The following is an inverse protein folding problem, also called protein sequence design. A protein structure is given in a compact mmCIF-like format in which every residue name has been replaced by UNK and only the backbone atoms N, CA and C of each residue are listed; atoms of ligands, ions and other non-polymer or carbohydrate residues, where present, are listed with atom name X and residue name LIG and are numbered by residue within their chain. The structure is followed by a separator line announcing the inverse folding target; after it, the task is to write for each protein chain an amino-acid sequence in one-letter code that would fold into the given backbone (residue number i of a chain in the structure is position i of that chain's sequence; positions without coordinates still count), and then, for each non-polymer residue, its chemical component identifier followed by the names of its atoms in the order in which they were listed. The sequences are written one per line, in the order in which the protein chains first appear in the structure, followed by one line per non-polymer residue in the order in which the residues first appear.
data_IF_142395207082
#
_entry.id   IF_142395207082
#
_cell.length_a   1.000
_cell.length_b   1.000
_cell.length_c   1.000
_cell.angle_alpha   90.00
_cell.angle_beta   90.00
_cell.angle_gamma   90.00
#
_symmetry.space_group_name_H-M   'P 1'
#
loop_
_entity.id
_entity.type
_entity.pdbx_description
1 polymer ?
#
# COMPACT_ATOMS: atom_id res chain seq x y z
N UNK A 1 22.39 21.89 10.45
CA UNK A 1 21.92 20.47 11.16
C UNK A 1 21.96 19.50 10.28
N UNK A 2 22.98 18.38 9.98
CA UNK A 2 23.42 17.33 9.28
C UNK A 2 21.73 16.50 9.10
N UNK A 3 21.29 16.71 8.01
CA UNK A 3 19.95 16.05 8.05
C UNK A 3 20.65 14.19 7.88
N UNK A 4 19.64 13.57 8.49
CA UNK A 4 19.78 11.96 9.17
C UNK A 4 19.87 11.43 7.53
N UNK A 5 20.41 10.95 6.70
CA UNK A 5 20.68 10.05 5.26
C UNK A 5 19.58 9.23 5.53
N UNK A 6 18.94 8.70 6.47
CA UNK A 6 17.65 7.31 6.87
C UNK A 6 16.33 8.79 6.17
N UNK A 7 16.41 9.88 6.87
CA UNK A 7 15.49 10.49 6.71
C UNK A 7 15.30 11.25 5.53
N UNK A 8 16.68 11.84 5.18
CA UNK A 8 16.59 12.10 3.80
C UNK A 8 16.13 11.24 2.22
N UNK A 9 16.49 9.91 2.66
CA UNK A 9 16.14 8.67 1.94
C UNK A 9 14.41 8.53 1.72
N UNK A 10 14.13 8.66 3.39
CA UNK A 10 12.52 8.34 3.15
C UNK A 10 11.99 9.72 2.04
N UNK A 11 12.64 10.99 2.44
CA UNK A 11 11.79 12.21 2.11
C UNK A 11 12.16 12.01 0.25
N UNK A 12 13.29 11.44 -0.05
CA UNK A 12 13.45 11.08 -1.37
C UNK A 12 12.46 10.06 -2.14
N UNK A 13 11.96 9.21 -1.51
CA UNK A 13 11.06 8.01 -1.90
C UNK A 13 9.83 8.77 -1.93
N UNK A 14 9.41 9.04 -0.59
CA UNK A 14 8.27 10.25 -0.92
C UNK A 14 7.59 11.26 -2.34
N UNK A 15 8.84 11.93 -2.14
CA UNK A 15 8.88 12.55 -3.56
C UNK A 15 8.86 12.56 -5.08
N UNK A 16 9.27 11.20 -5.20
CA UNK A 16 9.14 10.20 -6.11
C UNK A 16 7.67 9.99 -6.83
N UNK A 17 7.17 9.12 -5.26
CA UNK A 17 6.39 8.37 -5.37
C UNK A 17 4.94 9.82 -5.84
N UNK A 18 5.31 11.37 -4.96
CA UNK A 18 4.28 12.41 -5.72
C UNK A 18 4.68 12.76 -6.88
N UNK A 19 5.81 12.67 -7.57
CA UNK A 19 5.80 12.99 -8.88
C UNK A 19 4.79 11.97 -9.69
N UNK A 20 5.31 11.01 -9.02
CA UNK A 20 4.53 9.83 -10.29
C UNK A 20 3.22 9.83 -10.46
N UNK A 21 2.39 9.92 -8.83
CA UNK A 21 1.17 10.10 -8.82
C UNK A 21 0.56 11.91 -9.74
N UNK A 22 1.27 13.00 -9.29
CA UNK A 22 1.02 13.82 -10.04
C UNK A 22 0.93 13.70 -11.68
N UNK A 23 2.08 13.25 -12.17
CA UNK A 23 2.05 12.75 -13.59
C UNK A 23 0.61 12.43 -14.10
N UNK A 24 0.61 11.13 -13.14
CA UNK A 24 -0.52 10.56 -13.20
C UNK A 24 -1.93 11.19 -13.64
N UNK A 25 -2.12 12.18 -13.02
CA UNK A 25 -3.21 12.79 -12.65
C UNK A 25 -3.04 14.11 -13.79
N UNK A 26 -2.07 13.99 -14.15
CA UNK A 26 -1.74 15.18 -15.81
C UNK A 26 -2.44 14.23 -17.06
N UNK A 27 -2.47 13.58 -17.22
CA UNK A 27 -2.48 12.66 -18.24
C UNK A 27 -4.42 12.13 -18.49
N UNK A 28 -4.47 12.56 -19.72
CA UNK A 28 -6.46 12.49 -19.88
C UNK A 28 -6.89 10.90 -19.94
N UNK A 29 -5.97 10.03 -20.54
CA UNK A 29 -6.33 8.73 -20.96
C UNK A 29 -5.33 8.02 -19.80
N UNK A 30 -6.38 7.02 -19.69
CA UNK A 30 -6.63 5.91 -18.15
C UNK A 30 -5.17 4.55 -18.67
N UNK A 31 -5.20 4.11 -19.70
CA UNK A 31 -4.25 2.86 -20.12
C UNK A 31 -2.72 4.11 -19.68
N UNK A 32 -2.72 5.72 -20.25
CA UNK A 32 -1.29 6.38 -19.97
C UNK A 32 -1.45 6.44 -18.59
N UNK A 33 -2.26 6.94 -18.05
CA UNK A 33 -1.62 7.58 -16.21
C UNK A 33 -1.96 6.09 -15.67
N UNK A 34 -2.24 5.02 -16.07
CA UNK A 34 -1.65 3.61 -14.91
C UNK A 34 -0.39 3.29 -14.69
N UNK A 35 0.60 3.32 -15.59
CA UNK A 35 1.98 2.62 -15.63
C UNK A 35 2.37 3.60 -14.71
N UNK A 36 1.81 5.43 -14.74
CA UNK A 36 2.33 5.78 -13.48
C UNK A 36 2.04 5.97 -11.95
N UNK A 37 1.00 5.41 -11.83
CA UNK A 37 -0.02 4.87 -10.58
C UNK A 37 0.94 4.33 -10.11
N UNK A 38 1.27 2.99 -10.93
CA UNK A 38 2.37 1.94 -10.47
C UNK A 38 3.80 1.94 -10.19
N UNK A 39 4.23 3.17 -10.91
CA UNK A 39 5.37 3.84 -10.93
C UNK A 39 5.63 4.46 -8.97
N UNK A 40 4.63 4.76 -9.28
CA UNK A 40 4.34 5.71 -7.82
C UNK A 40 4.00 5.00 -6.29
N UNK A 41 3.81 3.16 -6.80
CA UNK A 41 3.76 2.56 -5.79
C UNK A 41 5.04 1.91 -5.15
N UNK A 42 6.04 2.31 -6.33
CA UNK A 42 7.75 1.62 -5.54
C UNK A 42 7.75 2.35 -4.83
N UNK A 43 7.92 3.79 -4.81
CA UNK A 43 8.66 4.40 -3.93
C UNK A 43 7.96 4.35 -2.90
N UNK A 44 6.82 4.64 -2.95
CA UNK A 44 5.81 4.90 -1.93
C UNK A 44 6.34 3.75 -0.55
N UNK A 45 6.27 2.16 -1.26
CA UNK A 45 6.90 1.26 -0.53
C UNK A 45 7.77 1.38 0.14
N UNK A 46 8.83 1.97 -0.55
CA UNK A 46 10.71 1.80 -0.66
C UNK A 46 10.76 2.98 0.89
N UNK A 47 10.18 4.16 0.85
CA UNK A 47 9.77 4.79 2.66
C UNK A 47 9.40 3.73 3.91
N UNK A 48 8.52 2.59 3.29
CA UNK A 48 8.15 1.96 4.62
C UNK A 48 9.49 1.00 4.89
N UNK A 49 9.31 0.37 3.84
CA UNK A 49 10.92 -0.49 3.88
C UNK A 49 11.95 0.24 4.67
N UNK A 50 12.20 1.63 4.19
CA UNK A 50 13.71 2.12 4.99
C UNK A 50 13.46 2.42 6.51
N UNK A 51 12.06 2.47 6.79
CA UNK A 51 11.85 2.76 8.30
C UNK A 51 12.07 1.36 9.34
N UNK A 52 11.53 0.64 8.30
CA UNK A 52 11.77 -1.05 9.20
C UNK A 52 13.19 -1.57 8.93
N UNK A 53 13.91 -0.96 8.19
CA UNK A 53 15.22 -1.09 7.89
C UNK A 53 16.36 -0.71 8.99
N UNK A 54 16.16 0.34 9.62
CA UNK A 54 16.10 1.36 10.64
C UNK A 54 15.85 0.58 11.86
N UNK A 55 14.57 0.47 12.10
CA UNK A 55 13.99 -0.25 13.16
C UNK A 55 14.83 -2.31 13.02
N UNK A 56 14.96 -2.54 12.23
CA UNK A 56 16.26 -4.18 12.13
C UNK A 56 17.70 -3.63 12.81
N UNK A 57 17.83 -2.90 12.05
CA UNK A 57 19.66 -2.19 12.60
C UNK A 57 19.54 -1.27 13.93
N UNK A 58 18.53 -1.64 14.59
CA UNK A 58 18.36 -0.98 15.51
C UNK A 58 19.09 0.56 15.81
N UNK A 59 18.47 1.34 14.63
CA UNK A 59 18.76 2.63 14.78
C UNK A 59 17.99 3.57 15.46
N UNK A 60 16.77 2.80 16.00
CA UNK A 60 15.32 2.95 16.76
C UNK A 60 15.11 2.76 18.05
N UNK A 61 14.70 3.88 18.68
CA UNK A 61 14.52 4.05 20.07
C UNK A 61 13.60 2.62 20.34
N UNK A 62 12.62 2.53 19.31
CA UNK A 62 11.58 1.38 19.81
C UNK A 62 11.95 0.32 18.02
N UNK A 63 11.38 -1.18 19.40
CA UNK A 63 11.63 -1.89 17.95
C UNK A 63 10.65 -2.23 16.39
N UNK A 64 10.49 -3.24 16.16
CA UNK A 64 9.98 -3.18 14.48
C UNK A 64 8.85 -3.24 15.01
N UNK A 65 8.61 -4.10 15.94
CA UNK A 65 6.69 -4.42 15.96
C UNK A 65 6.09 -3.59 16.53
N UNK A 66 6.80 -2.54 17.71
CA UNK A 66 6.04 -0.94 18.34
C UNK A 66 6.28 -0.19 16.79
N UNK A 67 6.92 -0.02 15.89
CA UNK A 67 7.07 0.58 14.54
C UNK A 67 5.85 0.56 13.87
N UNK A 68 5.57 -1.24 13.16
CA UNK A 68 4.39 -1.39 12.68
C UNK A 68 3.33 -1.59 13.37
N UNK A 69 3.06 -1.37 14.03
CA UNK A 69 2.16 -1.04 15.37
C UNK A 69 1.71 0.62 14.64
N UNK A 70 2.75 1.41 15.12
CA UNK A 70 2.21 2.66 15.07
C UNK A 70 2.07 3.19 13.39
N UNK A 71 2.77 2.61 12.68
CA UNK A 71 2.20 2.99 11.17
C UNK A 71 0.95 1.90 10.77
N UNK A 72 1.01 1.18 11.14
CA UNK A 72 -0.77 0.59 11.31
C UNK A 72 -1.79 2.02 11.82
N UNK A 73 -1.46 2.02 12.78
CA UNK A 73 -2.63 3.07 13.40
C UNK A 73 -2.56 4.39 12.65
N UNK A 74 -1.49 5.09 12.80
CA UNK A 74 -0.79 6.16 11.43
C UNK A 74 -1.79 6.01 10.16
N UNK A 75 -1.61 5.05 9.25
CA UNK A 75 -1.66 5.04 7.75
C UNK A 75 -2.21 3.55 7.55
N UNK A 76 -3.57 3.77 8.23
CA UNK A 76 -4.63 2.08 8.21
C UNK A 76 -4.72 1.36 6.83
N UNK A 77 -4.53 2.31 6.21
CA UNK A 77 -4.26 1.36 4.67
C UNK A 77 -3.10 0.84 3.67
N UNK A 78 -1.71 1.46 5.04
CA UNK A 78 -0.38 1.20 4.52
C UNK A 78 -0.70 -0.28 3.64
N UNK A 79 -1.31 -1.61 4.38
CA UNK A 79 -1.57 -2.92 4.12
C UNK A 79 -1.84 -2.88 2.99
N UNK A 80 -2.57 -2.21 1.72
CA UNK A 80 -2.89 -2.23 0.73
C UNK A 80 -1.77 -1.49 -0.36
N UNK A 81 -0.72 -0.71 -0.53
CA UNK A 81 0.10 -0.02 -1.08
C UNK A 81 1.64 -1.35 -0.71
N UNK A 82 1.47 -1.86 0.34
CA UNK A 82 2.09 -3.48 0.71
C UNK A 82 1.65 -4.61 -0.29
N UNK A 83 0.56 -5.16 -0.10
CA UNK A 83 -0.55 -5.75 -0.79
C UNK A 83 -0.50 -6.28 -2.24
N UNK A 84 -0.36 -4.76 -3.12
CA UNK A 84 0.03 -4.53 -3.88
C UNK A 84 1.38 -5.28 -4.57
N UNK A 85 0.88 -6.37 -5.64
CA UNK A 85 2.52 -6.80 -5.90
C UNK A 85 3.28 -6.47 -7.17
N UNK A 86 4.60 -5.81 -7.32
CA UNK A 86 5.00 -5.70 -8.27
C UNK A 86 4.85 -6.41 -9.36
N UNK A 87 5.53 -7.68 -9.01
CA UNK A 87 5.25 -8.75 -10.01
C UNK A 87 4.03 -8.60 -10.98
N UNK A 88 2.81 -8.53 -10.09
CA UNK A 88 1.49 -8.57 -10.92
C UNK A 88 1.37 -7.61 -12.09
N UNK A 89 2.00 -6.75 -11.41
CA UNK A 89 2.26 -5.26 -12.93
C UNK A 89 3.02 -5.95 -14.05
N UNK A 90 4.20 -6.31 -13.80
CA UNK A 90 5.27 -7.11 -14.58
C UNK A 90 4.67 -8.04 -15.42
N UNK A 91 3.15 -9.09 -14.93
CA UNK A 91 2.64 -9.89 -15.86
C UNK A 91 1.42 -9.60 -16.43
N UNK A 92 0.80 -8.43 -16.11
CA UNK A 92 -0.76 -7.92 -16.25
C UNK A 92 -0.33 -6.64 -17.29
N UNK A 93 0.86 -5.78 -16.78
CA UNK A 93 0.88 -4.23 -17.46
C UNK A 93 1.36 -3.79 -18.51
N UNK A 94 0.96 -5.46 -19.59
CA UNK A 94 1.07 -5.05 -21.24
C UNK A 94 -0.41 -4.70 -21.34
N UNK A 95 -1.10 -5.58 -20.93
CA UNK A 95 -2.82 -5.85 -21.11
C UNK A 95 -3.48 -4.73 -21.86
N UNK A 96 -3.43 -3.45 -21.56
CA UNK A 96 -4.27 -2.58 -21.13
C UNK A 96 -5.25 -2.23 -19.95
N UNK A 97 -5.81 -1.42 -20.11
CA UNK A 97 -7.26 -1.00 -19.08
C UNK A 97 -8.32 -2.46 -19.02
N UNK A 98 -9.02 -1.80 -18.15
CA UNK A 98 -10.40 -2.69 -18.27
C UNK A 98 -10.59 -4.24 -17.64
N UNK A 99 -9.62 -4.71 -16.79
CA UNK A 99 -9.42 -5.74 -16.52
C UNK A 99 -9.40 -5.99 -14.88
N UNK A 100 -10.33 -6.89 -14.23
CA UNK A 100 -10.41 -7.66 -12.78
C UNK A 100 -9.74 -8.19 -12.29
N UNK A 101 -8.68 -7.91 -11.41
CA UNK A 101 -8.01 -9.36 -10.94
C UNK A 101 -8.17 -9.50 -9.52
N UNK A 102 -8.82 -11.02 -9.20
CA UNK A 102 -9.04 -11.33 -8.08
C UNK A 102 -8.27 -12.20 -7.53
N UNK A 103 -7.09 -11.76 -6.62
CA UNK A 103 -6.46 -13.06 -5.59
C UNK A 103 -7.27 -13.29 -3.88
N UNK A 104 -7.61 -14.34 -4.08
CA UNK A 104 -8.21 -15.01 -2.25
C UNK A 104 -7.53 -16.26 -1.91
N UNK A 105 -6.97 -16.36 -1.08
CA UNK A 105 -6.91 -17.23 -0.23
C UNK A 105 -7.83 -17.19 1.16
N UNK A 106 -9.21 -18.48 0.72
CA UNK A 106 -9.80 -19.32 1.81
C UNK A 106 -9.74 -20.02 2.42
N UNK A 107 -9.14 -20.62 3.78
CA UNK A 107 -9.41 -21.49 4.89
C UNK A 107 -10.86 -21.69 4.53
N UNK A 108 -11.32 -22.93 4.21
CA UNK A 108 -13.05 -23.10 4.96
C UNK A 108 -12.62 -24.31 5.90
N UNK A 109 -13.26 -24.78 6.44
CA UNK A 109 -13.69 -26.34 7.21
C UNK A 109 -14.26 -27.32 6.36
N UNK A 110 -14.01 -28.54 6.46
CA UNK A 110 -14.70 -29.52 5.93
C UNK A 110 -15.85 -29.74 4.71
N UNK A 111 -16.79 -29.01 5.95
CA UNK A 111 -18.33 -28.75 5.41
C UNK A 111 -18.57 -27.51 5.08
N UNK A 112 -17.79 -26.44 5.05
CA UNK A 112 -17.87 -24.98 4.72
C UNK A 112 -18.47 -24.50 2.77
N UNK A 113 -18.81 -24.00 2.68
CA UNK A 113 -18.60 -23.10 1.06
C UNK A 113 -18.29 -21.47 1.29
N UNK A 114 -17.95 -21.28 0.40
CA UNK A 114 -17.55 -19.68 -0.03
C UNK A 114 -18.29 -18.91 -1.07
N UNK A 115 -18.80 -17.99 -1.33
CA UNK A 115 -19.82 -17.29 -2.08
C UNK A 115 -18.66 -16.42 -2.78
N UNK A 116 -18.65 -16.01 -3.80
CA UNK A 116 -17.41 -14.98 -4.30
C UNK A 116 -18.66 -14.25 -5.12
N UNK A 117 -19.25 -12.79 -5.09
CA UNK A 117 -19.85 -12.05 -6.09
C UNK A 117 -18.91 -10.66 -6.34
N UNK A 118 -19.26 -10.63 -7.96
CA UNK A 118 -18.63 -9.44 -8.45
C UNK A 118 -19.84 -8.61 -8.92
N UNK A 119 -19.65 -7.50 -8.17
CA UNK A 119 -21.28 -6.27 -8.71
C UNK A 119 -20.19 -5.37 -9.49
N UNK A 120 -20.42 -5.71 -11.36
CA UNK A 120 -20.06 -5.36 -12.33
C UNK A 120 -20.37 -3.83 -12.42
N UNK A 121 -20.43 -2.86 -11.56
CA UNK A 121 -20.59 -1.50 -11.48
C UNK A 121 -19.08 -0.81 -12.16
N UNK A 122 -19.36 -0.61 -13.55
CA UNK A 122 -17.92 0.09 -14.21
C UNK A 122 -17.61 1.75 -13.51
N UNK A 123 -18.30 2.00 -12.76
CA UNK A 123 -18.29 3.15 -11.48
C UNK A 123 -17.54 2.83 -10.13
N UNK A 124 -18.32 1.61 -9.86
CA UNK A 124 -17.86 1.02 -8.50
C UNK A 124 -17.40 -0.34 -8.23
N UNK A 125 -16.66 -0.44 -8.85
CA UNK A 125 -16.38 -2.35 -8.75
C UNK A 125 -16.45 -2.50 -7.35
N UNK A 126 -17.36 -3.68 -6.91
CA UNK A 126 -17.15 -4.06 -5.55
C UNK A 126 -16.94 -5.82 -5.62
N UNK A 127 -16.23 -6.23 -4.73
CA UNK A 127 -15.78 -7.95 -4.98
C UNK A 127 -16.38 -7.77 -3.18
N UNK A 128 -17.24 -9.12 -3.08
CA UNK A 128 -18.10 -9.66 -2.05
C UNK A 128 -17.31 -10.83 -1.97
N UNK A 129 -16.92 -11.29 -0.72
CA UNK A 129 -16.37 -13.29 -0.35
C UNK A 129 -17.22 -12.96 1.43
N UNK A 130 -18.11 -14.31 0.98
CA UNK A 130 -18.73 -14.75 2.02
C UNK A 130 -18.66 -16.29 1.95
N UNK A 131 -18.53 -16.29 3.98
CA UNK A 131 -17.70 -17.87 4.04
C UNK A 131 -18.54 -18.26 5.11
N UNK A 132 -19.60 -19.64 4.96
CA UNK A 132 -20.70 -20.08 5.81
C UNK A 132 -19.83 -20.32 7.59
N UNK A 133 -18.73 -20.09 7.43
CA UNK A 133 -18.28 -20.34 8.66
C UNK A 133 -17.29 -18.74 9.13
N UNK A 134 -17.74 -17.45 9.17
CA UNK A 134 -17.33 -16.27 9.27
C UNK A 134 -16.12 -15.97 10.16
N UNK A 135 -16.13 -16.91 11.14
CA UNK A 135 -15.46 -16.68 12.14
C UNK A 135 -13.82 -17.91 12.07
N UNK A 136 -13.64 -18.23 11.08
CA UNK A 136 -12.63 -18.71 10.00
C UNK A 136 -11.77 -17.76 9.26
N UNK A 137 -10.36 -17.64 9.78
CA UNK A 137 -9.52 -16.04 8.99
C UNK A 137 -9.64 -16.48 7.44
N UNK A 138 -9.92 -15.24 6.96
CA UNK A 138 -10.15 -15.38 5.03
C UNK A 138 -9.39 -13.94 4.42
N UNK A 139 -8.45 -14.06 3.34
CA UNK A 139 -7.96 -13.16 2.86
C UNK A 139 -8.44 -12.66 1.52
N UNK A 140 -8.19 -11.66 1.04
CA UNK A 140 -8.43 -11.34 -0.27
C UNK A 140 -8.07 -10.29 -1.06
N UNK A 141 -7.50 -10.09 -2.31
CA UNK A 141 -7.12 -8.77 -2.41
C UNK A 141 -7.54 -8.66 -3.80
N UNK A 142 -8.87 -7.80 -4.03
CA UNK A 142 -9.22 -7.44 -5.65
C UNK A 142 -7.99 -6.10 -5.83
N UNK A 143 -7.31 -6.71 -7.22
CA UNK A 143 -6.76 -5.85 -7.66
C UNK A 143 -7.43 -5.48 -9.05
N UNK A 144 -7.20 -4.17 -9.93
CA UNK A 144 -7.48 -4.16 -11.27
C UNK A 144 -6.17 -3.00 -11.63
N UNK A 145 -6.41 -2.76 -12.72
CA UNK A 145 -5.47 -1.25 -13.68
C UNK A 145 -6.41 -0.33 -12.22
N UNK A 146 -8.04 -0.30 -11.95
CA UNK A 146 -7.90 1.40 -11.48
C UNK A 146 -8.25 1.04 -9.90
N UNK A 147 -8.13 0.41 -9.59
CA UNK A 147 -8.58 -0.13 -7.89
C UNK A 147 -8.13 -1.28 -7.21
N UNK A 148 -8.24 -1.12 -5.77
CA UNK A 148 -7.62 -1.77 -4.76
C UNK A 148 -8.41 -2.10 -3.86
N UNK A 149 -8.84 -3.34 -3.28
CA UNK A 149 -9.66 -3.99 -2.04
C UNK A 149 -9.38 -5.44 -1.00
N UNK A 150 -9.08 -5.30 0.01
CA UNK A 150 -9.34 -6.68 0.99
C UNK A 150 -10.21 -6.60 1.67
N UNK A 151 -10.72 -7.83 2.43
CA UNK A 151 -11.16 -8.07 3.17
C UNK A 151 -11.22 -6.65 4.53
N UNK A 152 -10.97 -5.71 4.69
CA UNK A 152 -11.04 -5.20 5.42
C UNK A 152 -11.71 -3.85 4.98
N UNK A 153 -11.83 -3.30 3.68
CA UNK A 153 -12.13 -2.62 2.70
C UNK A 153 -13.54 -2.74 2.18
N UNK A 154 -14.94 -2.05 2.91
CA UNK A 154 -15.76 -2.45 2.15
C UNK A 154 -16.62 -2.06 1.01
N UNK A 155 -15.50 -1.60 0.52
CA UNK A 155 -15.55 -1.16 -1.42
C UNK A 155 -14.40 -0.59 -1.44
N UNK A 156 -14.01 -0.80 -3.10
CA UNK A 156 -12.60 -0.97 -4.06
C UNK A 156 -12.51 0.47 -3.84
N UNK A 157 -11.09 0.61 -3.66
CA UNK A 157 -10.25 2.06 -3.72
C UNK A 157 -9.41 2.26 -4.75
N UNK A 158 -9.70 3.59 -5.68
CA UNK A 158 -9.01 3.71 -6.71
C UNK A 158 -7.52 3.87 -6.43
N UNK A 159 -6.79 3.67 -6.82
CA UNK A 159 -5.46 3.91 -6.64
C UNK A 159 -4.82 5.28 -6.44
N UNK A 160 -5.52 6.24 -7.17
CA UNK A 160 -4.88 7.78 -7.13
C UNK A 160 -5.84 8.55 -5.53
N UNK A 161 -6.74 7.77 -5.31
CA UNK A 161 -7.09 7.71 -4.05
C UNK A 161 -6.17 7.64 -2.62
N UNK A 162 -5.82 5.92 -2.98
CA UNK A 162 -5.17 4.98 -2.17
C UNK A 162 -3.93 6.04 -1.76
N UNK A 163 -3.15 5.93 -2.99
CA UNK A 163 -2.00 6.79 -3.19
C UNK A 163 -2.00 8.31 -2.10
N UNK A 164 -3.03 9.14 -2.91
CA UNK A 164 -2.62 10.63 -2.01
C UNK A 164 -2.86 10.30 -0.40
N UNK A 165 -3.63 9.69 -0.03
CA UNK A 165 -4.65 9.56 1.38
C UNK A 165 -2.80 8.67 2.08
N UNK A 166 -2.31 7.79 1.33
CA UNK A 166 -1.05 7.28 2.01
C UNK A 166 0.14 8.11 2.23
N UNK A 167 0.62 8.85 0.89
CA UNK A 167 1.36 9.62 0.83
C UNK A 167 1.56 11.26 2.05
N UNK A 168 0.05 11.67 2.25
CA UNK A 168 -0.15 12.34 3.20
C UNK A 168 -0.56 12.03 4.66
N UNK A 169 -0.61 11.23 4.70
CA UNK A 169 -0.44 9.78 6.23
C UNK A 169 0.81 9.90 6.29
N UNK A 170 1.74 9.21 5.13
CA UNK A 170 3.45 9.21 5.70
C UNK A 170 3.96 10.47 6.20
N UNK A 171 3.54 11.24 5.15
CA UNK A 171 4.77 12.45 5.47
C UNK A 171 3.98 13.22 6.85
N UNK A 172 2.51 12.91 7.00
CA UNK A 172 2.19 13.07 8.54
C UNK A 172 2.85 12.29 9.75
N UNK A 173 3.02 11.15 9.27
CA UNK A 173 3.76 10.44 10.34
C UNK A 173 5.26 11.07 10.39
N UNK A 174 6.00 10.89 9.54
CA UNK A 174 7.45 11.58 9.70
C UNK A 174 8.26 12.29 10.64
N UNK A 175 7.46 13.26 11.54
CA UNK A 175 7.76 13.47 12.52
C UNK A 175 7.88 12.95 13.79
N UNK A 176 7.23 11.78 13.88
CA UNK A 176 7.14 10.84 14.96
C UNK A 176 7.99 9.62 14.85
N UNK A 177 8.45 9.53 13.67
CA UNK A 177 9.29 8.24 12.83
C UNK A 177 10.67 9.27 13.32
N UNK A 178 11.26 10.06 13.12
CA UNK A 178 11.87 10.93 13.26
C UNK A 178 12.63 11.41 14.64
N UNK A 179 11.67 11.65 15.50
CA UNK A 179 11.32 11.20 17.18
C UNK A 179 12.19 9.78 17.63
N UNK A 180 11.97 8.34 16.69
CA UNK A 180 12.32 7.16 17.31
C UNK A 180 13.61 7.42 16.93
N UNK A 181 14.70 8.24 16.05
CA UNK A 181 15.71 7.62 15.50
C UNK A 181 16.81 8.20 16.52
N UNK A 182 17.52 7.36 16.63
CA UNK A 182 18.78 7.37 18.02
C UNK A 182 19.43 8.22 17.29
N UNK A 183 20.34 9.08 17.95
CA UNK A 183 21.36 10.38 17.86
C UNK A 183 22.69 9.26 17.37
N UNK A 184 23.33 9.43 16.16
CA UNK A 184 24.84 9.16 16.03
C UNK A 184 25.33 9.13 16.95
N UNK A 185 26.02 7.59 17.14
CA UNK A 185 27.42 8.04 18.26
C UNK A 185 28.28 8.02 17.70
N UNK A 186 28.47 9.24 17.72
CA UNK A 186 29.80 10.06 17.43
C UNK A 186 29.52 11.73 17.33
N UNK A 187 28.63 11.90 17.71
CA UNK A 187 28.37 13.70 17.65
C UNK A 187 29.06 14.54 19.23
N UNK A 188 30.56 14.14 19.64
CA UNK A 188 30.85 15.04 20.54
C UNK A 188 31.30 16.30 19.98
#
# INVERSE_FOLDING_TARGET
MSENPRLAGIYEHLRRAELHLAEAHQVKDYDSAFPKLIAAVYPARAALELMREAAKAGELTIDLGELDRRITEAIPRNRLVQAIRIRDFHHFGIQGGGRIFVTFQIRMPPLGHAEFSMYPNPLDPQAGISISDPTSPHKFLLTSDVVVQDEKEPVAIPYWVLLREYLDQMKAFLPSFAACLRKPRGAK
#
